data_IF_456990558159
#
_entry.id   IF_456990558159
#
_cell.length_a   1.000
_cell.length_b   1.000
_cell.length_c   1.000
_cell.angle_alpha   90.00
_cell.angle_beta   90.00
_cell.angle_gamma   90.00
#
_symmetry.space_group_name_H-M   'P 1'
#
loop_
_entity.id
_entity.type
_entity.pdbx_description
1 polymer ?
#
# COMPACT_ATOMS: atom_id res chain seq x y z
N UNK A 1 -11.87 -3.05 -3.56
CA UNK A 1 -12.71 -2.10 -2.79
C UNK A 1 -14.05 -1.67 -3.10
N UNK A 2 -14.49 -0.99 -1.76
CA UNK A 2 -15.66 -0.45 -2.16
C UNK A 2 -15.38 1.06 -2.03
N UNK A 3 -16.93 2.20 -2.45
CA UNK A 3 -16.76 3.86 -2.55
C UNK A 3 -16.35 3.98 -1.60
N UNK A 4 -15.49 4.84 -1.25
CA UNK A 4 -15.01 5.85 -0.41
C UNK A 4 -16.13 6.43 0.36
N UNK A 5 -17.02 7.14 -0.11
CA UNK A 5 -18.49 7.28 0.84
C UNK A 5 -19.65 6.02 0.80
N UNK A 6 -19.03 4.88 1.33
CA UNK A 6 -19.97 3.71 1.55
C UNK A 6 -20.55 4.18 2.89
N UNK A 7 -19.97 4.62 3.99
CA UNK A 7 -20.87 5.20 4.62
C UNK A 7 -20.89 7.12 4.75
N UNK A 8 -22.13 7.37 5.12
CA UNK A 8 -22.00 8.86 4.95
C UNK A 8 -21.43 9.65 6.03
N UNK A 9 -21.06 10.44 5.89
CA UNK A 9 -20.60 11.80 6.65
C UNK A 9 -21.76 12.09 8.37
N UNK A 10 -23.05 11.64 8.02
CA UNK A 10 -23.74 10.98 8.92
C UNK A 10 -23.54 9.74 9.59
N UNK A 11 -22.97 9.02 9.11
CA UNK A 11 -22.42 7.57 10.11
C UNK A 11 -23.78 6.85 9.33
N UNK A 12 -24.37 7.07 8.27
CA UNK A 12 -25.55 6.12 8.02
C UNK A 12 -25.05 5.22 6.65
N UNK A 13 -25.17 4.08 6.24
CA UNK A 13 -25.10 3.15 4.73
C UNK A 13 -25.80 4.12 3.69
N UNK A 14 -24.72 4.36 3.12
CA UNK A 14 -25.16 5.17 1.63
C UNK A 14 -25.51 4.08 0.65
N UNK A 15 -26.51 4.31 -0.41
CA UNK A 15 -27.10 3.94 -1.52
C UNK A 15 -27.35 2.36 -1.24
N UNK A 16 -27.94 2.19 -0.20
CA UNK A 16 -27.94 0.68 0.31
C UNK A 16 -28.54 0.13 -0.88
N UNK A 17 -29.29 -0.10 -1.57
CA UNK A 17 -30.25 -0.62 -2.55
C UNK A 17 -29.32 -0.87 -3.84
N UNK A 18 -28.51 0.21 -4.20
CA UNK A 18 -27.49 0.28 -5.47
C UNK A 18 -26.36 -0.55 -5.03
N UNK A 19 -25.41 -0.47 -3.44
CA UNK A 19 -24.74 -1.60 -2.95
C UNK A 19 -25.03 -2.92 -2.85
N UNK A 20 -26.33 -3.00 -2.39
CA UNK A 20 -26.77 -4.79 -2.96
C UNK A 20 -26.89 -5.57 -4.18
N UNK A 21 -27.25 -4.02 -4.85
CA UNK A 21 -27.16 -5.00 -6.57
C UNK A 21 -25.53 -4.87 -6.95
N UNK A 22 -24.97 -4.17 -6.88
CA UNK A 22 -23.48 -4.29 -7.13
C UNK A 22 -22.31 -5.23 -6.38
N UNK A 23 -23.21 -5.64 -4.92
CA UNK A 23 -22.33 -6.88 -4.52
C UNK A 23 -22.72 -7.82 -4.83
N UNK A 24 -23.95 -8.33 -5.24
CA UNK A 24 -24.51 -9.20 -5.51
C UNK A 24 -23.80 -9.68 -7.15
N UNK A 25 -23.91 -8.80 -8.20
CA UNK A 25 -23.43 -8.75 -9.02
C UNK A 25 -21.89 -9.21 -9.02
N UNK A 26 -21.06 -8.73 -8.30
CA UNK A 26 -19.78 -8.94 -7.88
C UNK A 26 -19.56 -10.48 -7.38
N UNK A 27 -20.61 -10.97 -6.83
CA UNK A 27 -20.68 -12.50 -6.09
C UNK A 27 -20.58 -13.50 -7.10
N UNK A 28 -21.49 -12.87 -7.95
CA UNK A 28 -21.46 -14.11 -9.13
C UNK A 28 -20.34 -13.51 -10.33
N UNK A 29 -19.61 -12.51 -10.25
CA UNK A 29 -18.76 -12.47 -11.21
C UNK A 29 -17.34 -13.46 -10.29
N UNK A 30 -17.72 -14.08 -9.03
CA UNK A 30 -16.18 -15.11 -8.45
C UNK A 30 -15.87 -14.47 -7.64
N UNK A 31 -16.20 -13.12 -7.16
CA UNK A 31 -15.67 -12.11 -6.40
C UNK A 31 -15.50 -12.88 -4.78
N UNK A 32 -14.22 -13.36 -3.91
CA UNK A 32 -14.46 -13.79 -2.86
C UNK A 32 -15.02 -12.85 -1.94
N UNK A 33 -14.76 -11.71 -1.68
CA UNK A 33 -14.93 -10.52 -0.59
C UNK A 33 -14.81 -9.06 -1.26
N UNK A 34 -15.06 -8.34 -0.50
CA UNK A 34 -14.63 -6.77 -0.23
C UNK A 34 -13.94 -6.02 0.62
N UNK A 35 -13.04 -4.94 0.00
CA UNK A 35 -12.73 -4.15 1.01
C UNK A 35 -13.51 -2.50 1.43
N UNK A 36 -13.09 -2.42 2.74
CA UNK A 36 -13.96 -0.90 3.10
C UNK A 36 -12.88 -0.32 4.09
N UNK A 37 -13.12 0.75 4.18
CA UNK A 37 -12.10 1.97 4.60
C UNK A 37 -13.74 2.11 6.09
N UNK A 38 -12.59 1.91 7.24
CA UNK A 38 -13.56 1.91 8.55
C UNK A 38 -13.28 3.37 9.34
N UNK A 39 -13.73 4.30 8.62
CA UNK A 39 -13.02 5.85 8.89
C UNK A 39 -13.69 6.21 10.50
N UNK A 40 -12.14 6.72 10.87
CA UNK A 40 -12.22 7.00 11.91
C UNK A 40 -13.00 8.32 12.48
N UNK A 41 -13.24 9.42 11.47
CA UNK A 41 -13.48 11.13 11.68
C UNK A 41 -15.07 10.45 11.70
N UNK A 42 -15.98 9.08 11.16
CA UNK A 42 -17.09 8.95 11.07
C UNK A 42 -17.32 8.09 12.51
N UNK A 43 -16.82 7.15 12.60
CA UNK A 43 -17.22 6.50 13.95
C UNK A 43 -17.29 7.43 15.51
N UNK A 44 -16.45 7.73 15.80
CA UNK A 44 -15.97 8.20 16.87
C UNK A 44 -15.83 9.78 16.89
N UNK A 45 -17.03 10.26 15.88
CA UNK A 45 -16.67 11.96 15.31
C UNK A 45 -17.90 12.45 17.13
N UNK A 46 -18.78 12.42 17.61
CA UNK A 46 -19.25 12.73 18.71
C UNK A 46 -18.74 13.03 20.23
N UNK A 47 -16.98 12.56 19.61
CA UNK A 47 -16.03 12.96 21.28
C UNK A 47 -15.25 11.54 21.37
N UNK A 48 -14.32 11.58 22.46
CA UNK A 48 -13.58 10.83 22.72
C UNK A 48 -14.28 9.79 23.27
N UNK A 49 -13.87 8.37 22.51
CA UNK A 49 -14.80 7.00 23.12
C UNK A 49 -16.40 6.67 22.99
N UNK A 50 -16.73 7.98 22.06
CA UNK A 50 -18.07 7.72 21.65
C UNK A 50 -18.27 6.89 19.83
N UNK A 51 -18.44 5.87 20.13
CA UNK A 51 -18.18 4.91 19.30
C UNK A 51 -19.57 4.69 17.97
N UNK A 52 -20.18 5.08 16.50
CA UNK A 52 -20.97 4.89 16.10
C UNK A 52 -20.68 3.76 15.31
N UNK A 53 -21.35 2.54 15.29
CA UNK A 53 -20.62 1.65 14.34
C UNK A 53 -21.62 1.36 13.47
N UNK A 54 -23.24 1.88 13.40
CA UNK A 54 -24.51 1.16 13.06
C UNK A 54 -24.06 1.39 11.38
N UNK A 55 -23.85 2.56 10.44
CA UNK A 55 -23.93 2.11 9.26
C UNK A 55 -22.62 1.02 8.52
N UNK A 56 -21.73 1.13 9.58
CA UNK A 56 -21.07 -0.42 8.82
C UNK A 56 -21.96 -2.07 9.68
N UNK A 57 -22.39 -1.53 10.59
CA UNK A 57 -22.73 -3.18 10.79
C UNK A 57 -24.19 -3.48 9.96
N UNK A 58 -24.58 -2.49 8.90
CA UNK A 58 -25.45 -2.60 8.04
C UNK A 58 -25.26 -3.28 7.27
N UNK A 59 -23.75 -2.70 7.02
CA UNK A 59 -22.77 -3.09 5.67
C UNK A 59 -22.44 -4.65 5.69
N UNK A 60 -21.73 -4.87 7.24
CA UNK A 60 -21.28 -6.13 7.56
C UNK A 60 -22.51 -7.40 7.54
N UNK A 61 -23.42 -7.06 7.86
CA UNK A 61 -24.76 -7.76 7.55
C UNK A 61 -24.79 -8.19 6.06
N UNK A 62 -24.99 -6.72 5.47
CA UNK A 62 -25.29 -7.42 3.86
C UNK A 62 -24.14 -8.39 2.86
N UNK A 63 -22.74 -7.77 3.96
CA UNK A 63 -21.54 -8.67 2.97
C UNK A 63 -22.08 -10.45 3.31
N UNK A 64 -22.31 -10.40 4.69
CA UNK A 64 -22.75 -11.64 5.39
C UNK A 64 -23.85 -12.47 4.40
N UNK A 65 -24.85 -11.97 3.90
CA UNK A 65 -26.32 -12.03 3.36
C UNK A 65 -25.63 -12.92 2.07
N UNK A 66 -24.94 -12.11 1.43
CA UNK A 66 -24.75 -12.50 0.52
C UNK A 66 -23.09 -13.75 -0.12
N UNK A 67 -22.74 -13.78 1.48
CA UNK A 67 -21.81 -14.59 0.96
C UNK A 67 -20.50 -14.19 0.75
N UNK A 68 -20.39 -13.16 1.12
CA UNK A 68 -19.18 -12.75 0.24
C UNK A 68 -18.34 -12.42 1.94
N UNK A 69 -16.62 -12.62 1.86
CA UNK A 69 -15.68 -11.94 2.90
C UNK A 69 -15.86 -10.61 2.90
N UNK A 70 -15.05 -10.04 3.99
CA UNK A 70 -15.13 -8.63 4.20
C UNK A 70 -13.62 -8.43 4.72
N UNK A 71 -12.56 -7.74 4.75
CA UNK A 71 -11.43 -7.17 4.91
C UNK A 71 -11.84 -5.15 5.24
N UNK A 72 -11.18 -4.98 6.72
CA UNK A 72 -11.76 -3.76 7.30
C UNK A 72 -10.39 -3.12 7.15
N UNK A 73 -10.12 -1.77 6.71
CA UNK A 73 -8.89 -0.99 6.91
C UNK A 73 -9.64 -0.12 8.12
N UNK A 74 -8.53 -0.05 9.49
CA UNK A 74 -8.36 0.63 10.35
C UNK A 74 -7.75 2.27 9.65
N UNK A 75 -9.01 2.88 9.52
CA UNK A 75 -8.60 4.16 8.80
C UNK A 75 -8.30 5.28 9.70
N UNK A 76 -7.32 5.35 10.31
CA UNK A 76 -6.40 6.14 11.06
C UNK A 76 -6.13 7.79 10.44
N UNK A 77 -6.79 7.63 9.18
CA UNK A 77 -6.35 8.94 8.23
C UNK A 77 -7.20 9.54 7.61
N UNK A 78 -6.99 10.61 7.18
CA UNK A 78 -8.44 11.63 6.25
C UNK A 78 -8.45 10.68 5.21
N UNK A 79 -9.67 10.62 4.35
CA UNK A 79 -10.31 10.37 3.30
C UNK A 79 -10.09 12.19 2.02
N UNK A 80 -9.32 12.21 1.28
CA UNK A 80 -9.24 13.71 0.72
C UNK A 80 -8.01 13.88 0.63
N UNK A 81 -7.19 14.33 -0.66
CA UNK A 81 -6.45 14.97 -0.88
C UNK A 81 -5.23 14.52 -1.28
N UNK A 82 -5.70 13.05 -1.89
CA UNK A 82 -4.70 12.08 -2.39
C UNK A 82 -5.57 12.18 -4.00
N UNK A 83 -4.41 11.16 -4.63
CA UNK A 83 -5.35 10.73 -6.37
C UNK A 83 -6.27 9.56 -6.03
N UNK A 84 -7.44 9.88 -6.44
CA UNK A 84 -9.09 9.08 -6.30
C UNK A 84 -9.13 9.07 -5.54
N UNK A 85 -9.15 10.63 -4.22
CA UNK A 85 -9.91 10.79 -3.43
C UNK A 85 -11.20 11.58 -4.10
N UNK A 86 -12.36 10.46 -3.92
CA UNK A 86 -13.72 11.65 -4.37
C UNK A 86 -15.01 11.79 -3.39
N UNK A 87 -14.01 11.83 -2.10
CA UNK A 87 -15.38 12.49 -0.93
C UNK A 87 -13.94 12.88 -0.13
N UNK A 88 -14.43 14.00 1.13
CA UNK A 88 -13.38 14.40 2.05
C UNK A 88 -13.87 13.84 3.64
N UNK A 89 -13.32 13.23 4.12
CA UNK A 89 -13.47 12.32 5.82
C UNK A 89 -12.48 12.58 6.07
N UNK A 90 -12.47 14.20 6.94
CA UNK A 90 -11.47 14.61 8.28
C UNK A 90 -10.96 13.40 9.36
N UNK A 91 -10.34 13.72 10.29
CA UNK A 91 -10.12 12.97 11.20
C UNK A 91 -10.96 13.34 12.45
N UNK A 92 -11.19 13.14 13.65
CA UNK A 92 -12.66 13.18 14.21
C UNK A 92 -12.42 14.83 14.42
N UNK A 93 -13.32 15.51 15.00
CA UNK A 93 -13.25 17.16 15.13
C UNK A 93 -12.80 17.20 16.35
N UNK A 94 -12.79 16.62 17.58
CA UNK A 94 -12.46 16.82 18.40
C UNK A 94 -11.13 16.45 18.62
N UNK A 95 -10.31 16.03 18.02
CA UNK A 95 -8.94 15.61 17.25
C UNK A 95 -8.05 17.19 16.05
N UNK A 96 -9.10 17.52 15.64
CA UNK A 96 -8.95 18.43 14.83
C UNK A 96 -8.59 19.97 15.48
N UNK A 97 -9.24 19.90 16.89
CA UNK A 97 -9.55 20.95 17.51
C UNK A 97 -8.14 20.21 18.63
N UNK A 98 -7.50 19.50 18.78
CA UNK A 98 -6.23 18.76 19.67
C UNK A 98 -4.96 19.81 18.64
N UNK A 99 -5.33 18.84 17.23
CA UNK A 99 -3.97 19.99 15.99
C UNK A 99 -4.29 21.45 16.12
N UNK A 100 -4.97 22.09 16.15
CA UNK A 100 -5.33 23.78 16.29
C UNK A 100 -4.84 24.05 17.72
N UNK A 101 -4.72 23.59 18.51
CA UNK A 101 -4.58 24.03 20.13
C UNK A 101 -2.58 23.61 20.28
N UNK A 102 -2.29 22.53 19.44
CA UNK A 102 -1.00 22.11 19.38
C UNK A 102 -0.56 21.20 17.99
N UNK A 103 -0.07 22.94 17.12
CA UNK A 103 -0.19 22.38 15.77
C UNK A 103 1.13 21.63 15.24
N UNK A 104 2.19 21.08 16.30
CA UNK A 104 3.14 20.10 16.29
C UNK A 104 2.67 18.87 16.13
N UNK A 105 1.80 18.10 16.64
CA UNK A 105 1.38 16.91 16.56
C UNK A 105 0.89 16.30 14.91
N UNK A 106 1.24 16.97 14.30
CA UNK A 106 0.65 16.40 12.73
C UNK A 106 2.36 16.74 11.88
N UNK A 107 2.24 15.98 10.82
CA UNK A 107 3.73 15.60 10.50
C UNK A 107 4.10 17.47 9.43
N UNK A 108 5.18 17.49 9.56
CA UNK A 108 5.97 18.95 9.30
C UNK A 108 6.63 18.86 7.86
N UNK A 109 6.93 19.82 7.10
CA UNK A 109 8.17 19.79 6.27
C UNK A 109 9.03 20.96 7.00
N UNK A 110 10.14 21.40 6.10
CA UNK A 110 11.24 21.99 6.59
C UNK A 110 10.75 23.34 6.56
N UNK A 111 10.02 23.94 5.76
CA UNK A 111 8.89 24.93 5.62
C UNK A 111 8.21 25.33 6.61
N UNK A 112 7.59 24.60 7.73
CA UNK A 112 6.83 24.83 8.95
C UNK A 112 5.46 24.36 7.93
N UNK A 113 5.13 23.87 6.32
CA UNK A 113 3.82 23.35 6.17
C UNK A 113 3.37 22.30 6.94
N UNK A 114 2.12 21.93 7.34
CA UNK A 114 1.64 21.26 8.70
C UNK A 114 0.72 20.70 7.84
N UNK A 115 0.96 19.09 8.03
CA UNK A 115 -0.23 18.03 6.87
C UNK A 115 -0.90 17.66 8.34
N UNK A 116 -2.63 17.43 7.89
CA UNK A 116 -3.25 17.36 8.92
C UNK A 116 -4.04 16.05 8.54
N UNK A 117 -3.29 15.16 7.60
CA UNK A 117 -4.27 13.46 7.50
C UNK A 117 -3.83 12.53 8.26
N UNK A 118 -2.80 12.71 9.52
CA UNK A 118 -2.19 11.77 10.46
C UNK A 118 -1.88 12.68 11.24
N UNK A 119 -1.66 11.67 12.64
CA UNK A 119 -0.39 11.95 14.13
C UNK A 119 0.27 11.80 13.83
N UNK A 120 1.50 13.06 13.69
CA UNK A 120 2.84 13.11 13.67
C UNK A 120 2.96 11.36 14.56
N UNK A 121 3.82 10.70 13.92
CA UNK A 121 4.79 9.56 14.65
C UNK A 121 5.71 10.03 16.24
N UNK A 122 5.75 10.96 15.98
CA UNK A 122 6.91 11.68 17.24
C UNK A 122 5.61 11.81 17.95
N UNK A 123 4.45 11.27 18.16
CA UNK A 123 3.48 11.68 18.80
C UNK A 123 2.77 10.35 19.91
N UNK A 124 3.12 9.41 19.30
CA UNK A 124 2.72 7.94 19.76
C UNK A 124 2.64 7.59 20.98
N UNK A 125 3.60 7.98 21.93
CA UNK A 125 3.86 7.77 23.10
C UNK A 125 3.12 8.74 24.25
N UNK A 126 3.05 10.00 23.94
CA UNK A 126 3.00 11.16 24.24
C UNK A 126 1.14 11.54 24.63
N UNK A 127 0.78 11.83 25.61
CA UNK A 127 -0.60 11.99 25.69
C UNK A 127 -1.49 13.04 25.09
N UNK A 128 -1.00 13.50 23.64
CA UNK A 128 -1.62 14.46 23.01
C UNK A 128 -2.95 15.03 22.62
N UNK A 129 -3.91 13.60 23.01
CA UNK A 129 -4.79 13.59 22.56
C UNK A 129 -6.36 13.68 23.62
N UNK A 130 -6.36 15.12 24.66
CA UNK A 130 -7.41 14.89 25.46
C UNK A 130 -6.84 13.96 26.64
N UNK A 131 -5.76 13.80 26.89
CA UNK A 131 -4.89 13.30 28.03
C UNK A 131 -4.38 11.62 27.75
N UNK A 132 -4.96 11.01 26.61
CA UNK A 132 -4.43 9.86 25.63
C UNK A 132 -3.60 9.90 25.08
N UNK A 133 -2.54 8.65 24.82
CA UNK A 133 -1.77 8.80 23.85
C UNK A 133 -2.42 8.50 22.24
N UNK A 134 -1.80 8.37 20.91
CA UNK A 134 -2.04 8.10 19.75
C UNK A 134 -2.51 6.63 19.75
N UNK A 135 -1.44 6.07 20.43
CA UNK A 135 -1.24 4.54 20.26
C UNK A 135 -2.93 3.91 21.17
N UNK A 136 -2.91 4.82 22.82
CA UNK A 136 -4.43 4.29 22.63
C UNK A 136 -5.53 4.61 22.33
N UNK A 137 -5.42 5.66 21.61
CA UNK A 137 -7.27 6.11 20.83
C UNK A 137 -7.15 5.42 20.01
N UNK A 138 -5.81 4.60 19.11
CA UNK A 138 -6.33 3.61 18.03
C UNK A 138 -6.35 2.29 18.41
N UNK A 139 -5.78 2.06 19.93
CA UNK A 139 -6.54 0.60 20.97
C UNK A 139 -7.54 0.71 21.00
N UNK A 140 -8.38 1.87 21.87
CA UNK A 140 -9.46 1.60 21.78
C UNK A 140 -10.43 1.73 20.91
N UNK A 141 -10.33 2.18 19.72
CA UNK A 141 -10.64 2.27 18.43
C UNK A 141 -10.96 0.59 18.32
N UNK A 142 -10.03 0.38 17.89
CA UNK A 142 -9.62 -1.20 17.79
C UNK A 142 -10.55 -2.39 18.46
N UNK A 143 -10.52 -1.92 19.95
CA UNK A 143 -11.11 -2.71 20.89
C UNK A 143 -12.75 -2.49 20.62
N UNK A 144 -13.03 -1.30 20.60
CA UNK A 144 -14.43 -0.93 20.28
C UNK A 144 -15.19 -1.85 18.85
N UNK A 145 -14.23 -2.01 18.10
CA UNK A 145 -14.57 -2.35 16.61
C UNK A 145 -14.62 -3.93 16.91
N UNK A 146 -13.80 -4.42 17.69
CA UNK A 146 -13.10 -6.29 18.12
C UNK A 146 -14.63 -6.53 18.76
N UNK A 147 -15.29 -5.26 19.86
CA UNK A 147 -16.23 -6.17 20.83
C UNK A 147 -17.42 -5.85 19.84
N UNK A 148 -17.81 -4.55 18.87
CA UNK A 148 -19.13 -4.70 18.71
C UNK A 148 -19.51 -6.09 17.34
N UNK A 149 -17.90 -6.43 16.75
CA UNK A 149 -18.16 -7.23 15.67
C UNK A 149 -17.39 -8.31 15.88
N UNK A 150 -17.21 -9.19 17.54
CA UNK A 150 -16.99 -10.66 17.97
C UNK A 150 -17.50 -11.52 16.86
N UNK A 151 -18.52 -11.67 16.57
CA UNK A 151 -19.36 -13.15 16.01
C UNK A 151 -19.15 -12.80 14.41
N UNK A 152 -18.40 -11.54 13.77
CA UNK A 152 -18.16 -11.73 12.42
C UNK A 152 -16.89 -11.61 12.10
N UNK A 153 -15.82 -11.88 12.92
CA UNK A 153 -13.93 -11.69 13.03
C UNK A 153 -13.98 -13.58 12.94
N UNK A 154 -12.92 -13.55 11.38
CA UNK A 154 -12.98 -14.70 11.32
C UNK A 154 -13.70 -15.14 10.27
N UNK A 155 -14.70 -15.00 10.30
CA UNK A 155 -16.07 -15.40 9.56
C UNK A 155 -16.38 -14.47 8.17
N UNK A 156 -16.71 -13.66 8.20
CA UNK A 156 -17.51 -12.51 7.64
C UNK A 156 -16.37 -11.81 7.28
N UNK A 157 -15.64 -10.60 8.89
CA UNK A 157 -14.58 -10.27 8.41
C UNK A 157 -13.32 -10.94 9.13
N UNK A 158 -12.76 -11.15 7.72
CA UNK A 158 -11.33 -12.00 7.50
C UNK A 158 -9.89 -11.63 7.76
N UNK A 159 -10.12 -10.13 7.17
CA UNK A 159 -8.71 -9.28 7.34
C UNK A 159 -9.41 -7.88 8.16
N UNK A 160 -7.97 -7.73 8.83
CA UNK A 160 -7.85 -6.11 9.26
C UNK A 160 -7.15 -5.46 9.21
N UNK A 161 -6.96 -4.60 8.12
CA UNK A 161 -6.05 -4.00 7.82
C UNK A 161 -5.38 -2.52 8.97
N UNK A 162 -4.07 -2.54 9.41
CA UNK A 162 -4.47 -1.43 10.31
C UNK A 162 -3.82 -0.28 9.42
N UNK A 163 -4.13 1.01 9.55
CA UNK A 163 -3.26 2.15 9.17
C UNK A 163 -2.74 2.86 9.86
N UNK A 164 -1.41 2.82 9.48
CA UNK A 164 -0.50 3.54 9.80
C UNK A 164 0.45 4.84 9.29
N UNK A 165 -0.45 5.29 8.63
CA UNK A 165 0.20 6.68 8.10
C UNK A 165 -1.09 7.66 7.13
N UNK A 166 -0.28 8.20 6.18
CA UNK A 166 -1.34 8.71 5.48
C UNK A 166 -1.98 7.85 4.37
N UNK A 167 -2.78 7.73 3.95
CA UNK A 167 -3.61 6.65 3.13
C UNK A 167 -3.79 5.53 3.43
N UNK A 168 -3.66 5.78 4.83
CA UNK A 168 -3.77 4.39 5.80
C UNK A 168 -2.28 3.71 5.54
N UNK A 169 -0.91 4.00 4.83
CA UNK A 169 0.34 3.64 4.33
C UNK A 169 0.89 3.79 5.48
N UNK A 170 2.05 2.73 5.70
CA UNK A 170 3.40 3.06 6.63
C UNK A 170 4.62 3.71 5.97
N UNK A 171 4.16 5.31 6.05
CA UNK A 171 4.91 6.02 5.25
C UNK A 171 4.60 7.80 6.22
N UNK A 172 5.71 8.36 5.63
CA UNK A 172 5.49 9.90 5.71
C UNK A 172 4.61 10.58 4.44
N UNK A 173 4.38 11.50 5.06
CA UNK A 173 2.99 12.36 3.40
C UNK A 173 4.29 13.17 2.68
N UNK A 174 5.23 12.61 2.11
CA UNK A 174 5.53 13.34 1.91
C UNK A 174 5.92 13.97 0.11
N UNK A 175 4.54 13.59 -0.36
CA UNK A 175 4.57 13.86 -1.81
C UNK A 175 3.15 13.93 -2.00
N UNK A 176 2.19 15.15 -0.81
CA UNK A 176 1.58 15.85 -0.70
C UNK A 176 0.65 16.60 -1.96
N UNK A 177 -0.51 15.91 -3.17
CA UNK A 177 -0.81 16.61 -4.04
C UNK A 177 -1.46 17.60 -3.92
N UNK A 178 -2.13 17.85 -2.99
CA UNK A 178 -3.06 18.87 -2.14
C UNK A 178 -2.55 20.20 -2.30
N UNK A 179 -3.42 20.98 -3.13
CA UNK A 179 -2.76 22.69 -3.44
C UNK A 179 -2.01 22.27 -4.75
N UNK A 180 -1.65 21.22 -5.20
CA UNK A 180 -0.04 21.07 -6.34
C UNK A 180 0.87 21.38 -5.76
N UNK A 181 1.13 21.30 -4.08
CA UNK A 181 2.16 21.08 -3.62
C UNK A 181 3.22 20.20 -3.95
N UNK A 182 3.00 19.23 -4.14
CA UNK A 182 3.74 17.95 -5.17
C UNK A 182 3.08 17.38 -6.75
N UNK A 183 3.69 17.34 -7.15
CA UNK A 183 3.50 16.85 -8.61
C UNK A 183 4.39 15.23 -8.99
N UNK A 184 3.88 14.23 -9.59
CA UNK A 184 4.31 13.67 -10.02
C UNK A 184 5.47 13.88 -11.03
N UNK A 185 6.62 13.69 -11.05
CA UNK A 185 7.16 12.80 -10.17
C UNK A 185 8.54 12.71 -9.18
N UNK A 186 8.25 14.57 -8.67
CA UNK A 186 8.98 14.83 -8.02
C UNK A 186 9.56 14.19 -6.52
N UNK A 187 10.68 14.49 -6.01
CA UNK A 187 11.54 13.63 -4.74
C UNK A 187 10.42 13.82 -3.55
N UNK A 188 9.95 14.60 -3.70
CA UNK A 188 8.93 15.49 -2.22
C UNK A 188 9.91 15.92 -1.19
N UNK A 189 9.43 15.82 0.19
CA UNK A 189 10.48 16.49 1.06
C UNK A 189 10.37 15.53 2.39
N UNK A 190 11.49 15.49 3.43
CA UNK A 190 11.74 14.86 4.74
C UNK A 190 10.32 15.71 5.34
N UNK A 191 9.52 14.44 6.44
CA UNK A 191 8.40 15.25 6.92
C UNK A 191 8.25 15.39 8.52
N UNK A 192 10.00 15.75 8.77
CA UNK A 192 10.24 15.22 10.58
C UNK A 192 10.69 16.60 11.20
N UNK A 193 9.69 18.01 11.02
CA UNK A 193 10.40 19.10 11.43
C UNK A 193 9.39 19.30 12.43
N UNK A 194 8.50 18.87 13.27
CA UNK A 194 7.41 18.66 14.18
C UNK A 194 8.48 18.77 15.48
N UNK A 195 8.35 19.66 16.29
CA UNK A 195 8.90 19.88 17.52
C UNK A 195 9.06 18.75 18.32
N UNK A 196 8.40 17.20 18.70
CA UNK A 196 8.59 16.37 18.77
C UNK A 196 9.14 15.18 17.95
N UNK A 197 9.48 14.98 16.37
CA UNK A 197 10.72 14.33 15.92
C UNK A 197 12.01 14.97 16.14
N UNK A 198 12.01 16.86 15.84
CA UNK A 198 12.73 17.34 16.43
C UNK A 198 13.35 17.24 17.12
N UNK A 199 12.72 16.96 18.67
CA UNK A 199 13.93 16.32 19.84
C UNK A 199 14.31 15.01 19.91
N UNK A 200 13.76 14.09 19.29
CA UNK A 200 14.05 12.79 18.82
C UNK A 200 15.22 12.75 17.92
N UNK A 201 15.49 13.51 16.70
CA UNK A 201 16.63 13.55 16.08
C UNK A 201 17.90 14.27 17.07
N UNK A 202 17.86 15.05 17.64
CA UNK A 202 18.23 15.92 18.54
C UNK A 202 19.11 14.80 19.23
N UNK A 203 18.57 13.76 20.20
CA UNK A 203 18.72 13.06 21.23
C UNK A 203 19.31 11.52 20.59
N UNK A 204 19.06 11.32 19.21
CA UNK A 204 19.71 10.21 18.57
C UNK A 204 20.94 10.74 17.88
N UNK A 205 21.15 12.18 17.95
CA UNK A 205 22.76 13.11 17.51
C UNK A 205 23.18 12.57 18.84
N UNK A 206 22.86 13.44 19.97
CA UNK A 206 23.61 13.50 20.78
C UNK A 206 24.02 11.85 21.12
N UNK A 207 23.64 10.72 21.85
CA UNK A 207 23.88 9.24 21.74
C UNK A 207 24.97 8.82 21.16
N UNK A 208 25.53 9.40 19.91
CA UNK A 208 26.71 9.21 18.93
C UNK A 208 27.50 10.02 19.10
N UNK A 209 27.60 11.20 20.10
CA UNK A 209 28.98 12.42 20.01
C UNK A 209 28.54 13.28 19.27
N UNK A 210 27.55 13.33 18.29
CA UNK A 210 27.46 14.24 16.62
C UNK A 210 26.39 15.38 17.03
N UNK A 211 26.30 16.01 18.18
CA UNK A 211 25.56 16.49 18.50
C UNK A 211 24.70 17.81 17.21
N UNK A 212 25.83 18.24 16.84
CA UNK A 212 25.76 18.96 15.44
C UNK A 212 24.84 18.56 14.14
N UNK A 213 24.60 16.82 14.12
CA UNK A 213 23.96 16.44 13.31
C UNK A 213 22.32 16.26 13.36
N UNK A 214 22.23 16.89 15.05
CA UNK A 214 20.60 16.94 15.37
C UNK A 214 19.96 18.12 15.30
N UNK A 215 20.48 19.11 14.63
CA UNK A 215 20.09 20.33 14.69
C UNK A 215 18.94 20.49 13.99
N UNK A 216 18.86 20.14 12.92
CA UNK A 216 17.84 19.98 11.68
C UNK A 216 18.36 18.86 10.93
N UNK A 217 16.88 18.62 9.94
CA UNK A 217 17.08 17.35 8.68
C UNK A 217 18.24 18.00 7.96
N UNK A 218 18.38 17.34 6.67
CA UNK A 218 19.44 17.58 5.84
C UNK A 218 19.08 18.68 5.46
N UNK A 219 20.01 19.78 5.36
CA UNK A 219 20.00 21.07 4.66
C UNK A 219 19.63 21.49 3.22
N UNK A 220 20.24 20.73 2.46
CA UNK A 220 20.40 20.47 0.98
C UNK A 220 19.68 19.52 0.22
N UNK A 221 18.64 18.77 0.68
CA UNK A 221 17.25 18.05 0.55
C UNK A 221 16.46 18.35 -0.62
N UNK A 222 16.60 20.02 -0.72
CA UNK A 222 15.33 20.28 -1.63
C UNK A 222 14.54 20.76 -1.50
N UNK A 223 13.53 20.54 -2.71
CA UNK A 223 11.75 21.14 -2.43
C UNK A 223 10.85 19.93 -2.83
N UNK A 224 9.71 19.66 -2.93
CA UNK A 224 8.91 18.70 -3.35
C UNK A 224 8.81 18.18 -4.79
N UNK A 225 9.19 18.99 -5.73
CA UNK A 225 9.07 19.21 -7.09
C UNK A 225 10.54 18.95 -7.83
N UNK A 226 11.61 18.74 -6.91
CA UNK A 226 12.97 18.24 -7.60
C UNK A 226 13.05 17.38 -8.11
N UNK A 227 14.00 17.19 -9.24
CA UNK A 227 14.63 15.68 -9.28
C UNK A 227 15.99 15.76 -8.46
N UNK A 228 16.79 14.43 -8.54
CA UNK A 228 17.16 14.60 -7.44
C UNK A 228 18.85 14.90 -8.00
N UNK A 229 19.09 14.92 -9.19
CA UNK A 229 20.25 16.01 -9.82
C UNK A 229 20.25 17.35 -9.51
N UNK A 230 19.23 17.55 -9.17
CA UNK A 230 18.81 19.12 -8.79
C UNK A 230 18.80 19.61 -7.11
N UNK A 231 19.60 18.36 -6.43
CA UNK A 231 20.22 18.41 -4.95
C UNK A 231 21.01 18.19 -4.40
N UNK A 232 21.83 19.11 -3.62
CA UNK A 232 22.99 18.38 -2.98
C UNK A 232 22.76 17.70 -2.29
N UNK A 233 21.90 16.67 -1.52
CA UNK A 233 21.29 15.79 -1.02
C UNK A 233 21.27 14.15 -1.44
N UNK A 234 20.61 14.23 -2.47
CA UNK A 234 20.17 13.12 -3.69
C UNK A 234 20.78 13.32 -5.06
N UNK A 235 21.67 14.10 -5.13
CA UNK A 235 22.57 13.42 -6.15
C UNK A 235 22.85 12.86 -6.84
N UNK A 236 23.65 11.92 -7.51
CA UNK A 236 24.49 10.94 -7.48
C UNK A 236 25.61 10.28 -6.92
N UNK A 237 26.36 11.24 -6.16
CA UNK A 237 27.13 11.66 -4.94
C UNK A 237 26.93 12.59 -3.99
N UNK A 238 25.71 12.63 -3.45
CA UNK A 238 25.29 13.63 -2.99
C UNK A 238 25.31 13.28 -1.15
N UNK A 239 24.74 14.01 -0.35
CA UNK A 239 25.18 13.69 0.94
C UNK A 239 24.36 12.76 1.55
N UNK A 240 23.53 12.42 0.70
CA UNK A 240 23.02 10.93 1.02
C UNK A 240 23.37 9.50 1.35
N UNK A 241 24.40 9.52 0.89
CA UNK A 241 26.12 8.62 0.91
C UNK A 241 27.07 8.70 1.44
N UNK A 242 26.99 10.09 2.59
CA UNK A 242 27.83 10.09 3.64
C UNK A 242 27.34 9.52 5.35
N UNK A 243 28.34 9.93 5.97
CA UNK A 243 28.11 9.47 7.51
C UNK A 243 27.03 10.22 7.82
N UNK A 244 26.93 11.55 7.73
CA UNK A 244 25.57 11.93 8.03
C UNK A 244 24.14 11.93 7.61
N UNK A 245 24.36 11.59 6.01
CA UNK A 245 23.28 11.29 5.13
C UNK A 245 22.79 9.47 6.06
N UNK A 246 23.85 8.45 6.33
CA UNK A 246 23.29 7.18 6.93
C UNK A 246 23.05 7.46 7.95
N UNK A 247 23.06 8.23 8.99
CA UNK A 247 22.87 8.64 10.05
C UNK A 247 21.28 8.98 10.64
N UNK A 248 20.73 9.87 9.46
CA UNK A 248 19.40 10.63 9.63
C UNK A 248 19.05 9.53 8.95
N UNK A 249 19.19 8.85 7.63
CA UNK A 249 18.29 7.85 6.85
C UNK A 249 17.93 7.26 7.86
N UNK A 250 18.91 6.35 8.53
CA UNK A 250 18.64 5.04 9.85
C UNK A 250 17.46 5.17 10.39
N UNK A 251 17.77 6.84 11.45
CA UNK A 251 16.92 7.48 11.84
C UNK A 251 15.55 7.67 11.71
N UNK A 252 15.45 8.54 10.77
CA UNK A 252 14.27 8.67 10.29
C UNK A 252 13.59 7.45 9.38
N UNK A 253 14.15 6.48 8.43
CA UNK A 253 12.91 4.46 8.26
C UNK A 253 13.11 4.20 9.78
N UNK A 254 13.90 4.38 10.77
CA UNK A 254 13.92 3.03 11.86
C UNK A 254 12.91 3.68 12.72
N UNK A 255 12.50 5.05 12.38
CA UNK A 255 11.22 5.80 13.61
C UNK A 255 10.01 5.24 13.25
N UNK A 256 9.76 4.79 11.38
CA UNK A 256 8.86 4.62 11.06
C UNK A 256 8.60 2.95 11.30
N UNK A 257 9.26 2.15 10.96
CA UNK A 257 9.43 0.98 11.56
C UNK A 257 9.08 0.58 13.02
N UNK A 258 9.18 1.68 13.66
CA UNK A 258 9.34 1.68 15.33
C UNK A 258 7.92 2.01 15.40
N UNK A 259 6.96 2.91 14.91
CA UNK A 259 5.80 3.39 14.86
C UNK A 259 4.84 2.20 14.26
N UNK A 260 5.29 1.44 13.39
CA UNK A 260 5.13 0.60 12.85
C UNK A 260 4.36 -0.96 13.50
N UNK A 261 5.76 -1.20 14.54
CA UNK A 261 6.13 -2.28 15.33
C UNK A 261 5.08 -1.78 16.69
N UNK A 262 4.81 -0.57 17.14
CA UNK A 262 4.04 -0.59 18.11
C UNK A 262 2.67 -0.74 17.99
N UNK A 263 1.99 0.17 17.17
CA UNK A 263 0.43 0.14 16.77
C UNK A 263 -0.06 -1.52 16.17
N UNK A 264 0.94 -2.11 15.56
CA UNK A 264 0.50 -3.39 14.90
C UNK A 264 0.88 -4.44 16.42
N UNK A 265 2.14 -4.60 17.17
CA UNK A 265 2.00 -5.02 18.88
C UNK A 265 0.52 -5.00 19.13
N UNK A 266 -0.17 -3.48 19.46
CA UNK A 266 -1.16 -3.12 20.11
C UNK A 266 -2.51 -4.01 19.23
N UNK A 267 -2.56 -3.85 18.00
CA UNK A 267 -3.65 -4.59 16.86
C UNK A 267 -3.25 -6.17 17.33
N UNK A 268 -2.58 -6.64 17.33
CA UNK A 268 -1.81 -8.52 17.72
C UNK A 268 -2.48 -8.47 18.51
N UNK A 269 -2.59 -8.07 19.86
CA UNK A 269 -3.24 -8.66 21.05
C UNK A 269 -4.94 -8.20 21.10
N UNK A 270 -5.16 -7.13 20.55
CA UNK A 270 -6.55 -6.79 19.73
C UNK A 270 -7.15 -7.84 19.70
N UNK A 271 -6.51 -8.45 18.44
CA UNK A 271 -7.51 -9.92 17.50
C UNK A 271 -6.62 -10.57 17.84
N UNK A 272 -6.13 -11.01 18.77
CA UNK A 272 -5.67 -12.41 19.24
C UNK A 272 -6.62 -13.13 19.23
N UNK A 273 -6.61 -14.72 18.25
CA UNK A 273 -7.63 -15.76 18.94
C UNK A 273 -9.18 -15.06 18.44
N UNK A 274 -9.39 -14.41 17.61
CA UNK A 274 -10.57 -13.89 16.64
C UNK A 274 -10.56 -14.68 15.11
N UNK A 275 -9.45 -15.29 14.87
CA UNK A 275 -9.88 -15.82 13.39
C UNK A 275 -9.16 -14.73 12.18
N UNK A 276 -9.67 -13.60 12.55
CA UNK A 276 -9.00 -12.52 11.58
C UNK A 276 -7.01 -12.33 11.08
N UNK A 277 -7.43 -12.04 10.06
CA UNK A 277 -5.75 -12.12 9.83
C UNK A 277 -5.87 -10.62 10.15
N UNK A 278 -4.23 -9.69 10.16
CA UNK A 278 -4.10 -8.65 10.57
C UNK A 278 -3.58 -8.24 9.23
N UNK A 279 -3.53 -7.13 8.20
CA UNK A 279 -2.02 -6.88 7.29
C UNK A 279 -1.56 -5.20 7.92
N UNK A 280 -1.19 -4.86 6.74
CA UNK A 280 -0.21 -3.20 6.97
C UNK A 280 0.04 -2.76 5.53
N UNK A 281 -0.57 -2.03 5.59
CA UNK A 281 -0.11 -1.12 3.76
C UNK A 281 1.71 -0.57 3.46
N UNK A 282 2.41 -0.90 2.69
CA UNK A 282 3.04 0.14 1.92
C UNK A 282 3.05 0.14 0.80
N UNK A 283 3.56 1.86 0.92
CA UNK A 283 3.54 2.51 -1.00
C UNK A 283 4.11 1.90 -1.71
N UNK A 284 3.39 1.66 -2.99
CA UNK A 284 4.91 1.36 -4.07
C UNK A 284 4.89 3.12 -4.88
N UNK A 285 6.17 3.28 -4.30
CA UNK A 285 7.07 4.87 -4.48
C UNK A 285 8.25 4.36 -5.95
N UNK A 286 7.52 4.05 -6.73
CA UNK A 286 8.25 3.39 -7.93
C UNK A 286 9.00 4.56 -8.77
N UNK A 287 9.00 5.87 -8.48
CA UNK A 287 9.53 7.32 -9.28
C UNK A 287 10.93 7.47 -8.30
N UNK A 288 12.00 7.47 -9.40
CA UNK A 288 13.17 7.64 -8.94
C UNK A 288 14.38 6.67 -8.44
N UNK A 289 13.31 5.74 -8.72
CA UNK A 289 13.79 3.85 -8.29
C UNK A 289 15.00 3.49 -9.12
N UNK A 290 14.96 4.23 -10.33
CA UNK A 290 16.43 3.76 -11.23
C UNK A 290 17.62 4.88 -10.58
N UNK A 291 17.76 6.04 -10.01
CA UNK A 291 18.51 6.56 -9.47
C UNK A 291 19.02 6.03 -8.25
N UNK A 292 20.67 6.64 -7.98
CA UNK A 292 21.08 5.50 -6.69
C UNK A 292 20.69 6.08 -5.90
N UNK A 293 20.37 6.94 -5.36
CA UNK A 293 19.46 7.89 -4.14
C UNK A 293 18.34 7.36 -3.93
N UNK A 294 17.77 6.63 -4.65
CA UNK A 294 16.19 6.06 -4.49
C UNK A 294 15.13 7.35 -3.96
N UNK A 295 15.28 8.82 -4.28
CA UNK A 295 14.78 10.06 -3.09
C UNK A 295 13.82 9.81 -3.02
N UNK A 296 12.49 9.64 -3.35
CA UNK A 296 11.15 9.37 -3.28
C UNK A 296 10.89 8.75 -2.74
N UNK A 297 11.92 7.10 -2.53
CA UNK A 297 11.64 6.23 -1.57
C UNK A 297 12.00 6.82 0.27
N UNK A 298 13.49 7.26 -0.25
CA UNK A 298 13.92 7.89 1.09
C UNK A 298 12.82 8.96 1.85
N UNK A 299 12.95 10.13 1.38
CA UNK A 299 11.36 10.84 1.57
C UNK A 299 10.50 10.36 1.78
N UNK A 300 10.02 9.53 1.36
CA UNK A 300 8.77 8.14 1.99
C UNK A 300 8.80 7.63 3.41
N UNK A 301 10.22 7.48 3.67
CA UNK A 301 10.85 6.84 5.16
C UNK A 301 11.34 5.60 4.63
N UNK A 302 11.06 4.70 3.31
CA UNK A 302 11.94 3.65 3.11
C UNK A 302 13.52 3.98 2.85
N UNK A 303 14.25 3.57 3.45
CA UNK A 303 15.63 3.77 3.17
C UNK A 303 16.36 2.75 2.47
N UNK A 304 15.41 3.02 1.19
CA UNK A 304 15.96 1.85 -0.15
C UNK A 304 17.08 2.65 -0.60
N UNK A 305 18.30 2.06 -0.83
CA UNK A 305 19.40 2.69 -2.07
C UNK A 305 19.36 1.52 -3.30
N UNK A 306 20.49 1.98 -4.07
CA UNK A 306 20.83 1.06 -5.23
C UNK A 306 21.67 -0.26 -4.20
N UNK A 307 21.84 -0.04 -2.88
CA UNK A 307 22.98 -0.93 -2.22
C UNK A 307 22.45 -1.16 -1.36
N UNK A 308 21.56 -0.29 -0.65
CA UNK A 308 20.26 -0.84 0.19
C UNK A 308 19.08 -1.27 0.35
N UNK A 309 18.70 -2.67 0.62
CA UNK A 309 17.34 -3.34 0.58
C UNK A 309 16.77 -2.37 2.15
N UNK A 310 15.25 -1.20 1.93
CA UNK A 310 15.04 -1.01 2.62
C UNK A 310 13.19 -1.40 3.26
N UNK A 311 12.89 -2.58 2.19
CA UNK A 311 12.11 -3.26 2.52
C UNK A 311 12.32 -4.13 3.71
N UNK A 312 13.17 -5.13 3.68
CA UNK A 312 13.32 -5.77 4.34
C UNK A 312 13.48 -5.53 5.42
N UNK A 313 13.65 -4.36 6.21
CA UNK A 313 13.19 -4.17 7.41
C UNK A 313 11.55 -3.62 7.78
N UNK A 314 10.95 -3.51 7.50
CA UNK A 314 9.95 -3.56 7.55
C UNK A 314 9.35 -5.22 7.41
N UNK A 315 9.25 -5.74 6.31
CA UNK A 315 9.08 -7.23 5.93
C UNK A 315 9.34 -7.87 7.24
N UNK A 316 10.45 -7.83 7.87
CA UNK A 316 10.75 -8.41 9.01
C UNK A 316 10.07 -8.24 10.06
N UNK A 317 9.34 -6.22 10.54
CA UNK A 317 8.93 -6.23 10.89
C UNK A 317 7.34 -7.00 11.12
N UNK A 318 6.99 -6.92 10.28
CA UNK A 318 5.21 -7.47 9.85
C UNK A 318 5.45 -8.45 10.00
N UNK A 319 6.35 -9.71 9.46
CA UNK A 319 6.67 -10.92 9.87
C UNK A 319 6.68 -11.78 11.94
N UNK A 320 7.30 -10.22 12.19
CA UNK A 320 7.44 -10.70 13.89
C UNK A 320 6.29 -10.21 14.60
N UNK A 321 5.10 -9.84 13.97
CA UNK A 321 3.92 -9.29 14.21
C UNK A 321 3.18 -10.16 13.75
N UNK A 322 2.92 -11.27 12.56
CA UNK A 322 2.31 -11.78 12.12
C UNK A 322 1.56 -11.54 11.43
N UNK A 323 1.47 -9.89 10.40
CA UNK A 323 0.85 -8.81 9.79
C UNK A 323 1.35 -9.28 8.09
N UNK A 324 0.62 -9.43 7.41
CA UNK A 324 0.33 -9.74 6.30
C UNK A 324 0.51 -8.06 5.69
N UNK A 325 2.13 -8.30 4.56
CA UNK A 325 1.97 -6.74 3.98
C UNK A 325 1.44 -6.80 2.67
N UNK A 326 0.52 -5.78 2.97
CA UNK A 326 -0.18 -5.62 1.63
C UNK A 326 0.87 -4.26 0.68
N UNK A 327 1.01 -4.10 -0.70
CA UNK A 327 1.56 -3.29 -1.58
C UNK A 327 1.06 -3.15 -2.93
N UNK A 328 1.10 -1.82 -2.81
CA UNK A 328 0.73 -1.67 -4.57
C UNK A 328 1.35 -1.77 -5.88
N UNK A 329 0.95 -1.07 -6.65
CA UNK A 329 1.57 -1.02 -8.14
C UNK A 329 1.51 -2.30 -8.79
N UNK A 330 0.32 -3.45 -8.46
CA UNK A 330 0.56 -4.95 -8.93
C UNK A 330 0.40 -4.62 -10.53
N UNK A 331 -0.17 -3.68 -11.08
CA UNK A 331 -0.94 -3.26 -11.96
C UNK A 331 0.27 -2.56 -13.00
N UNK A 332 1.30 -1.77 -12.71
CA UNK A 332 2.00 -1.15 -13.33
C UNK A 332 3.08 -1.92 -14.25
N UNK A 333 3.40 -1.30 -15.22
CA UNK A 333 4.66 -1.73 -16.04
C UNK A 333 5.35 -0.85 -16.05
N UNK A 334 6.92 -0.82 -16.62
CA UNK A 334 8.30 -0.16 -16.55
C UNK A 334 7.95 0.77 -17.61
N UNK A 335 7.40 0.23 -18.60
CA UNK A 335 7.17 0.71 -20.40
C UNK A 335 6.31 1.83 -20.63
N UNK A 336 5.10 1.94 -19.88
CA UNK A 336 4.53 2.72 -19.63
C UNK A 336 4.55 4.26 -18.17
N UNK A 337 5.94 4.37 -17.91
CA UNK A 337 6.32 5.42 -16.98
C UNK A 337 7.21 6.24 -17.65
N UNK A 338 7.06 7.62 -17.81
CA UNK A 338 7.87 8.54 -18.54
C UNK A 338 9.77 8.42 -17.75
N UNK A 339 10.35 8.52 -18.87
CA UNK A 339 11.84 7.91 -18.98
C UNK A 339 12.50 9.12 -18.07
N UNK A 340 11.41 10.57 -17.80
CA UNK A 340 12.46 11.66 -17.31
C UNK A 340 12.17 11.32 -15.35
N UNK A 341 11.08 10.29 -15.25
CA UNK A 341 10.70 10.08 -13.73
C UNK A 341 11.59 8.72 -13.35
N UNK A 342 12.50 8.10 -14.51
CA UNK A 342 13.59 7.07 -13.54
C UNK A 342 12.99 5.75 -12.92
N UNK A 343 11.34 5.84 -13.51
CA UNK A 343 10.75 4.56 -12.52
C UNK A 343 11.19 3.25 -13.24
N UNK A 344 10.80 2.03 -11.67
CA UNK A 344 10.62 0.87 -12.04
C UNK A 344 9.93 0.29 -11.17
N UNK A 345 8.28 0.66 -11.27
CA UNK A 345 7.44 -0.42 -10.38
C UNK A 345 7.67 -1.70 -10.60
N UNK A 346 7.91 -2.95 -11.79
CA UNK A 346 8.16 -4.13 -12.01
C UNK A 346 9.49 -4.45 -10.76
N UNK A 347 10.70 -3.09 -10.66
CA UNK A 347 11.92 -4.05 -9.97
C UNK A 347 11.72 -3.61 -8.47
N UNK A 348 10.65 -2.54 -8.48
CA UNK A 348 10.23 -2.35 -7.04
C UNK A 348 9.03 -3.29 -6.62
N UNK A 349 8.27 -3.56 -7.55
CA UNK A 349 7.11 -5.27 -6.82
C UNK A 349 8.11 -6.26 -6.76
N UNK A 350 9.36 -6.47 -7.47
CA UNK A 350 10.13 -7.72 -7.57
C UNK A 350 10.37 -7.80 -5.98
N UNK A 351 11.58 -6.20 -5.51
CA UNK A 351 11.99 -6.41 -4.51
C UNK A 351 11.31 -6.81 -3.37
N UNK A 352 10.42 -6.27 -3.57
CA UNK A 352 9.43 -6.75 -2.18
C UNK A 352 8.84 -7.52 -2.25
N UNK A 353 8.81 -8.49 -3.05
CA UNK A 353 8.54 -9.89 -3.25
C UNK A 353 9.30 -10.49 -2.36
N UNK A 354 10.74 -10.32 -2.72
CA UNK A 354 11.83 -11.04 -2.11
C UNK A 354 12.06 -10.55 -0.82
N UNK A 355 12.02 -9.72 -0.37
CA UNK A 355 11.73 -9.30 0.96
C UNK A 355 10.84 -10.11 1.70
N UNK A 356 9.14 -10.01 1.41
CA UNK A 356 8.50 -10.72 1.90
C UNK A 356 9.03 -12.00 2.20
N UNK A 357 9.88 -12.77 0.87
CA UNK A 357 9.90 -14.41 1.05
C UNK A 357 10.76 -14.61 2.04
N UNK A 358 11.99 -13.47 2.02
CA UNK A 358 13.08 -14.27 2.77
C UNK A 358 12.77 -13.18 4.44
N UNK A 359 12.05 -12.84 4.79
CA UNK A 359 11.15 -12.62 6.19
C UNK A 359 10.23 -13.73 6.48
N UNK A 360 9.50 -14.31 5.74
CA UNK A 360 8.44 -15.73 6.07
C UNK A 360 7.24 -14.96 5.91
N UNK A 361 6.80 -13.81 5.36
CA UNK A 361 5.66 -12.77 5.58
C UNK A 361 4.65 -12.68 4.30
N UNK A 362 3.65 -12.84 4.37
CA UNK A 362 2.84 -12.93 3.21
C UNK A 362 2.69 -12.14 2.78
N UNK A 363 2.25 -12.16 1.65
CA UNK A 363 2.26 -10.77 0.79
C UNK A 363 0.51 -10.85 -0.46
N UNK A 364 0.06 -9.15 0.25
CA UNK A 364 -1.44 -9.37 -0.81
C UNK A 364 -0.90 -8.08 -1.62
N UNK A 365 -1.84 -7.90 -2.60
CA UNK A 365 -1.51 -6.87 -3.75
C UNK A 365 -3.04 -6.23 -4.12
N UNK A 366 -2.68 -4.44 -4.63
CA UNK A 366 -3.89 -4.02 -4.79
C UNK A 366 -2.65 -3.41 -6.25
N UNK A 367 -3.71 -2.76 -7.14
CA UNK A 367 -3.42 -1.83 -7.94
C UNK A 367 -3.25 -0.31 -7.99
N UNK A 368 -2.44 0.19 -7.98
CA UNK A 368 -1.98 1.78 -7.66
C UNK A 368 -3.59 2.76 -8.13
N UNK A 369 -3.79 2.39 -9.65
CA UNK A 369 -4.70 3.38 -10.41
C UNK A 369 -5.55 2.31 -10.91
N UNK A 370 -6.89 3.33 -11.31
CA UNK A 370 -7.80 2.64 -11.65
C UNK A 370 -7.94 2.36 -13.17
N UNK A 371 -7.46 0.61 -13.53
CA UNK A 371 -7.46 0.40 -15.04
C UNK A 371 -8.22 -0.91 -15.45
N UNK A 372 -8.82 -0.89 -16.52
CA UNK A 372 -10.00 -2.13 -16.90
C UNK A 372 -8.83 -2.76 -18.52
N UNK A 373 -7.81 -2.58 -18.63
CA UNK A 373 -7.03 -2.84 -19.88
C UNK A 373 -6.62 -4.29 -19.55
N UNK A 374 -6.35 -4.72 -20.47
CA UNK A 374 -5.77 -6.68 -20.47
C UNK A 374 -4.61 -6.30 -20.21
N UNK A 375 -3.90 -5.39 -20.33
CA UNK A 375 -2.38 -5.46 -19.98
C UNK A 375 -2.18 -5.18 -18.57
N UNK A 376 -3.01 -4.08 -17.82
CA UNK A 376 -2.93 -4.06 -16.13
C UNK A 376 -3.58 -5.29 -15.35
N UNK A 377 -4.76 -5.81 -16.02
CA UNK A 377 -4.90 -7.33 -15.43
C UNK A 377 -3.76 -8.29 -15.80
N UNK A 378 -3.06 -8.56 -16.82
CA UNK A 378 -2.13 -9.41 -17.29
C UNK A 378 -0.75 -9.19 -16.07
N UNK A 379 -0.59 -8.03 -15.99
CA UNK A 379 0.43 -7.45 -15.23
C UNK A 379 -0.27 -8.11 -13.55
N UNK A 380 -0.60 -7.84 -13.05
CA UNK A 380 -1.80 -8.38 -11.96
C UNK A 380 -1.38 -9.53 -11.74
N UNK A 381 -1.86 -10.70 -12.95
CA UNK A 381 -1.78 -12.30 -12.83
C UNK A 381 -0.21 -12.53 -12.76
N UNK A 382 0.86 -12.04 -14.08
CA UNK A 382 2.28 -12.23 -13.80
C UNK A 382 2.75 -11.96 -11.88
N UNK A 383 2.18 -11.15 -11.51
CA UNK A 383 2.59 -10.96 -10.56
C UNK A 383 1.70 -11.76 -9.21
N UNK A 384 0.59 -12.10 -9.64
CA UNK A 384 -0.05 -12.88 -8.20
C UNK A 384 1.16 -14.35 -8.27
N UNK A 385 1.52 -14.96 -9.30
CA UNK A 385 2.82 -16.24 -9.47
C UNK A 385 3.73 -15.84 -8.08
N UNK A 386 3.84 -17.63 -7.91
CA UNK A 386 4.93 -17.42 -6.76
C UNK A 386 5.90 -17.82 -7.50
N UNK A 387 6.42 -18.01 -8.68
CA UNK A 387 7.29 -17.56 -9.81
C UNK A 387 8.40 -16.50 -9.61
N UNK A 388 7.36 -15.55 -10.05
CA UNK A 388 8.22 -14.29 -9.31
C UNK A 388 8.43 -13.60 -8.29
N UNK A 389 8.86 -14.73 -7.08
CA UNK A 389 8.83 -14.92 -5.71
C UNK A 389 8.03 -15.34 -4.61
N UNK A 390 7.73 -14.07 -3.97
CA UNK A 390 6.35 -14.74 -3.03
C UNK A 390 5.53 -14.34 -3.49
N UNK A 391 4.37 -15.73 -3.86
CA UNK A 391 2.94 -15.38 -4.21
C UNK A 391 2.07 -14.42 -3.41
N UNK A 392 1.23 -14.30 -4.55
CA UNK A 392 0.19 -13.50 -3.47
C UNK A 392 -0.88 -14.09 -2.76
N UNK A 393 -0.85 -13.78 -1.21
CA UNK A 393 -2.28 -14.59 -0.80
C UNK A 393 -3.40 -14.23 -0.84
N UNK A 394 -3.36 -12.87 -1.37
CA UNK A 394 -4.77 -12.10 -1.98
C UNK A 394 -4.50 -10.78 -3.20
N UNK A 395 -5.35 -10.35 -3.57
CA UNK A 395 -5.61 -9.05 -4.27
C UNK A 395 -6.66 -8.30 -4.39
N UNK A 396 -6.67 -6.90 -4.04
CA UNK A 396 -7.71 -6.40 -3.60
C UNK A 396 -7.69 -5.34 -4.97
N UNK A 397 -8.53 -4.92 -5.78
CA UNK A 397 -9.01 -4.39 -6.63
C UNK A 397 -9.29 -2.86 -6.82
N UNK A 398 -8.89 -2.00 -7.17
CA UNK A 398 -9.11 -0.31 -6.77
C UNK A 398 -9.92 0.07 -8.15
N UNK A 399 -11.41 0.31 -8.23
CA UNK A 399 -11.97 0.26 -6.80
C UNK A 399 -13.45 0.30 -7.57
N UNK A 400 -14.29 -0.35 -7.07
CA UNK A 400 -15.90 -0.95 -7.45
C UNK A 400 -16.35 0.89 -7.02
N UNK A 401 -17.00 1.27 -8.62
CA UNK A 401 -17.58 2.39 -9.01
C UNK A 401 -18.12 2.04 -10.46
N UNK A 402 -19.21 2.65 -10.81
CA UNK A 402 -19.88 2.86 -11.94
C UNK A 402 -18.99 2.31 -13.34
N UNK A 403 -18.06 2.37 -13.55
CA UNK A 403 -17.35 2.28 -14.85
C UNK A 403 -16.64 0.61 -14.50
N UNK A 404 -16.55 0.23 -13.75
CA UNK A 404 -16.31 -1.38 -13.37
C UNK A 404 -17.70 -2.17 -13.84
N UNK A 405 -18.88 -1.45 -13.43
CA UNK A 405 -20.09 -2.37 -14.13
C UNK A 405 -20.52 -1.67 -15.71
N UNK A 406 -19.64 -0.77 -16.24
CA UNK A 406 -19.64 -0.52 -17.98
C UNK A 406 -19.52 -1.96 -18.45
N UNK A 407 -20.38 -2.41 -19.74
CA UNK A 407 -20.60 -3.47 -20.33
C UNK A 407 -19.05 -4.29 -20.60
N UNK A 408 -18.04 -3.29 -21.34
CA UNK A 408 -16.82 -3.77 -21.86
C UNK A 408 -16.12 -4.30 -20.20
N UNK A 409 -15.90 -2.92 -19.21
CA UNK A 409 -14.99 -3.09 -18.45
C UNK A 409 -15.63 -4.53 -17.50
N UNK A 410 -16.43 -5.16 -17.13
CA UNK A 410 -17.15 -5.42 -16.67
C UNK A 410 -17.01 -6.99 -17.21
N UNK A 411 -17.02 -7.16 -18.38
CA UNK A 411 -16.81 -8.60 -18.94
C UNK A 411 -15.03 -8.97 -18.97
N UNK A 412 -14.86 -7.80 -18.60
CA UNK A 412 -13.05 -7.97 -18.69
C UNK A 412 -12.57 -8.29 -17.24
N UNK A 413 -13.49 -7.67 -16.63
CA UNK A 413 -13.51 -7.84 -14.92
C UNK A 413 -13.55 -9.34 -14.82
N UNK A 414 -14.77 -9.90 -15.23
CA UNK A 414 -14.98 -11.22 -15.00
C UNK A 414 -14.00 -12.41 -15.17
N UNK A 415 -13.88 -11.87 -16.64
CA UNK A 415 -12.52 -12.95 -17.05
C UNK A 415 -11.19 -12.79 -16.09
N UNK A 416 -10.89 -11.55 -15.92
CA UNK A 416 -9.76 -11.62 -15.09
C UNK A 416 -9.99 -11.92 -13.38
N UNK A 417 -11.45 -11.93 -12.88
CA UNK A 417 -11.53 -12.49 -11.71
C UNK A 417 -11.35 -14.14 -12.08
N UNK A 418 -11.77 -14.33 -12.83
CA UNK A 418 -12.00 -15.90 -13.44
C UNK A 418 -10.63 -16.73 -13.22
N UNK A 419 -9.11 -15.83 -13.92
CA UNK A 419 -8.44 -15.86 -14.85
C UNK A 419 -7.51 -16.15 -13.09
N UNK A 420 -7.48 -14.94 -11.68
CA UNK A 420 -6.99 -15.32 -10.67
C UNK A 420 -7.77 -16.15 -10.15
N UNK A 421 -9.05 -16.86 -9.76
CA UNK A 421 -9.28 -18.31 -9.25
C UNK A 421 -8.99 -19.09 -10.05
N UNK A 422 -8.28 -19.49 -11.17
CA UNK A 422 -7.96 -20.80 -11.63
C UNK A 422 -6.24 -20.77 -11.41
N UNK A 423 -5.68 -19.70 -10.76
CA UNK A 423 -4.21 -19.64 -10.47
C UNK A 423 -3.02 -19.33 -11.82
N UNK A 424 -3.99 -18.40 -12.23
CA UNK A 424 -3.16 -17.65 -13.48
C UNK A 424 -2.94 -18.19 -14.90
N UNK A 425 -3.09 -19.62 -14.55
CA UNK A 425 -3.08 -20.76 -15.90
C UNK A 425 -3.27 -20.54 -17.27
N UNK A 426 -4.02 -19.97 -17.13
CA UNK A 426 -4.92 -19.46 -18.53
C UNK A 426 -4.85 -17.70 -19.40
N UNK A 427 -4.10 -17.14 -18.95
CA UNK A 427 -3.66 -15.39 -19.20
C UNK A 427 -3.31 -16.13 -20.84
N UNK A 428 -4.15 -15.83 -21.58
CA UNK A 428 -4.12 -15.60 -23.00
C UNK A 428 -3.03 -14.53 -23.47
N UNK A 429 -1.53 -14.90 -23.51
CA UNK A 429 -0.37 -14.20 -24.41
C UNK A 429 -1.17 -12.58 -25.10
N UNK A 430 -0.99 -11.55 -24.90
CA UNK A 430 -1.50 -10.87 -26.20
C UNK A 430 -1.28 -10.74 -27.27
N UNK A 431 -2.18 -10.81 -28.24
CA UNK A 431 -2.00 -10.76 -30.12
C UNK A 431 -0.57 -9.71 -30.79
N UNK A 432 -0.25 -9.13 -30.07
CA UNK A 432 1.02 -8.36 -30.08
C UNK A 432 2.26 -9.45 -30.01
N UNK A 433 2.66 -10.43 -29.25
CA UNK A 433 3.45 -11.26 -29.52
C UNK A 433 3.31 -12.23 -30.85
N UNK A 434 2.97 -12.09 -31.60
CA UNK A 434 2.11 -12.67 -32.65
C UNK A 434 3.29 -12.46 -33.90
N UNK A 435 3.81 -11.47 -33.56
CA UNK A 435 4.39 -10.49 -34.52
C UNK A 435 6.00 -11.58 -34.80
N UNK A 436 5.52 -12.02 -35.63
CA UNK A 436 6.89 -13.34 -36.60
C UNK A 436 8.33 -13.01 -36.25
N UNK A 437 9.29 -12.98 -35.55
CA UNK A 437 10.82 -13.25 -35.98
C UNK A 437 10.78 -14.08 -36.99
N UNK A 438 11.09 -13.57 -38.40
CA UNK A 438 11.45 -14.45 -39.08
C UNK A 438 13.17 -14.62 -38.69
N UNK A 439 13.26 -15.80 -37.76
CA UNK A 439 14.34 -16.34 -37.60
C UNK A 439 14.62 -17.99 -38.31
N UNK A 440 14.65 -17.71 -39.65
CA UNK A 440 15.30 -18.91 -40.33
C UNK A 440 16.41 -19.53 -39.84
N UNK A 441 16.24 -20.40 -39.20
CA UNK A 441 17.14 -21.99 -38.19
C UNK A 441 17.51 -23.06 -39.56
N UNK A 442 18.33 -22.73 -39.98
CA UNK A 442 18.74 -23.61 -40.97
C UNK A 442 19.12 -25.38 -40.09
N UNK A 443 18.35 -26.16 -40.66
CA UNK A 443 18.91 -27.51 -40.04
C UNK A 443 19.63 -27.98 -40.95
N UNK A 444 20.96 -28.44 -40.80
CA UNK A 444 22.04 -29.23 -41.36
C UNK A 444 20.92 -30.47 -41.36
N UNK A 445 20.69 -31.29 -42.35
CA UNK A 445 20.41 -32.43 -42.88
C UNK A 445 21.74 -33.23 -42.55
N UNK A 446 21.44 -34.25 -41.56
CA UNK A 446 22.43 -36.01 -41.52
C UNK A 446 22.13 -36.47 -42.82
N UNK A 447 23.23 -37.22 -43.71
CA UNK A 447 23.08 -37.90 -44.64
C UNK A 447 22.46 -39.57 -44.78
N UNK A 448 21.64 -39.77 -45.80
CA UNK A 448 21.47 -40.64 -45.93
C UNK A 448 22.73 -41.90 -46.80
N UNK A 449 22.45 -43.00 -45.97
CA UNK A 449 22.89 -44.12 -47.04
C UNK A 449 21.95 -45.71 -46.85
N UNK A 450 21.57 -46.05 -47.50
CA UNK A 450 21.06 -47.13 -47.78
C UNK A 450 21.77 -47.90 -47.27
N UNK A 451 21.14 -49.06 -47.15
CA UNK A 451 21.10 -50.38 -47.36
C UNK A 451 19.98 -51.52 -47.29
N UNK A 452 19.33 -52.10 -48.35
CA UNK A 452 18.28 -52.79 -48.97
C UNK A 452 17.87 -53.90 -47.75
N UNK A 453 16.75 -54.25 -47.90
CA UNK A 453 16.19 -55.55 -47.90
C UNK A 453 14.67 -55.67 -47.73
N UNK A 454 13.93 -56.41 -48.62
CA UNK A 454 12.61 -56.39 -49.25
C UNK A 454 11.88 -57.11 -47.91
N UNK A 455 10.55 -57.32 -47.58
CA UNK A 455 9.62 -58.09 -47.68
C UNK A 455 7.78 -57.29 -47.51
N UNK A 456 6.90 -57.93 -48.38
CA UNK A 456 5.59 -57.36 -48.28
C UNK A 456 5.03 -57.51 -47.33
N UNK A 457 3.88 -56.96 -47.08
CA UNK A 457 2.39 -57.17 -46.39
C UNK A 457 2.29 -55.57 -46.33
N UNK A 458 0.49 -55.36 -47.17
CA UNK A 458 -0.35 -56.24 -46.91
C UNK A 458 -1.68 -55.59 -48.05
N UNK A 459 -2.39 -56.43 -48.53
CA UNK A 459 -3.79 -56.13 -49.03
C UNK A 459 -5.61 -55.99 -48.29
N UNK A 460 -6.02 -55.26 -48.89
CA UNK A 460 -7.47 -55.41 -48.82
C UNK A 460 -8.02 -55.06 -47.30
N UNK A 461 -8.95 -53.83 -47.59
CA UNK A 461 -9.78 -53.85 -48.64
C UNK A 461 -10.41 -52.45 -48.28
#
# INVERSE_FOLDING_TARGET
MLPLDTISIGGSFNKVRTMYASLFALKNAGVEGVMVDVWWGLVEKEGPLKYNWEGYAELVKMVQKLGLKLQVVMSFHQCGGNVGDSCSIPLPPWVLEEMNNNPDIVYTNKAGRRNPEYISLGCDSLPVLGGRTPIQVYSDYMRSFRERFHQYLGNVIVEIQVGLGPCGELRYPSYPESNGTWRFPGIGEFQCYDKYMRASLAAAAEAIGKTDWGLEGPHDAGLYNQLPEETGFFQREGTWNTEYGHFFLEWYSGKLVEHGDKILSAAQRIFEGTGAILSGKVAGIHWHYNTRSHAAELTAGYYNTRNRDGYSAIARMLSKRGVVLNFTCMEMRDEEQPERANCSPEGLVRQVKMATKSAGTQLAGENALERYDSGAYSQVLGTSHSDSGNGLAAFTYLRMNKRLFEAENCRKFDEFVKNMSEGGRNATLPESDTSRTNLYVGFLKDHDLHKKTSIIMTGCL
#
